data_IF_195416995328
#
_entry.id   IF_195416995328
#
_cell.length_a   1.000
_cell.length_b   1.000
_cell.length_c   1.000
_cell.angle_alpha   90.00
_cell.angle_beta   90.00
_cell.angle_gamma   90.00
#
_symmetry.space_group_name_H-M   'P 1'
#
loop_
_entity.id
_entity.type
_entity.pdbx_description
1 polymer ?
#
# COMPACT_ATOMS: atom_id res chain seq x y z
N UNK A 1 10.65 14.98 6.21
CA UNK A 1 10.12 13.30 5.99
C UNK A 1 10.10 12.44 7.34
N UNK A 2 9.61 11.53 7.64
CA UNK A 2 9.26 10.61 8.54
C UNK A 2 10.78 9.91 8.91
N UNK A 3 11.44 9.45 8.03
CA UNK A 3 12.73 9.31 7.75
C UNK A 3 13.82 10.16 8.56
N UNK A 4 13.62 11.05 8.20
CA UNK A 4 14.58 12.38 9.30
C UNK A 4 14.54 12.43 10.21
N UNK A 5 12.47 12.25 10.83
CA UNK A 5 12.50 12.09 12.30
C UNK A 5 13.62 10.61 12.50
N UNK A 6 13.56 9.42 12.07
CA UNK A 6 13.90 8.68 12.33
C UNK A 6 15.74 9.21 12.76
N UNK A 7 16.43 9.25 11.69
CA UNK A 7 17.99 9.76 12.00
C UNK A 7 18.33 10.95 12.93
N UNK A 8 17.65 11.90 13.20
CA UNK A 8 17.53 13.22 14.34
C UNK A 8 17.56 12.29 15.51
N UNK A 9 16.76 11.34 15.93
CA UNK A 9 16.86 10.63 16.92
C UNK A 9 17.56 9.93 17.13
N UNK A 10 19.27 9.70 16.34
CA UNK A 10 20.49 8.89 16.49
C UNK A 10 20.00 7.32 16.47
N UNK A 11 19.02 7.16 15.55
CA UNK A 11 18.63 5.78 15.03
C UNK A 11 19.24 5.25 13.72
N UNK A 12 20.10 4.32 12.89
CA UNK A 12 20.50 4.11 11.84
C UNK A 12 19.46 3.36 11.17
N UNK A 13 18.62 4.08 9.68
CA UNK A 13 17.91 3.16 8.91
C UNK A 13 18.43 1.47 8.11
N UNK A 14 18.20 0.92 8.19
CA UNK A 14 18.34 -0.38 7.86
C UNK A 14 17.50 -0.79 6.93
N UNK A 15 16.20 -0.50 6.79
CA UNK A 15 15.49 -0.92 5.78
C UNK A 15 14.32 -0.28 5.94
N UNK A 16 13.71 0.62 4.44
CA UNK A 16 12.39 0.86 4.36
C UNK A 16 11.25 -0.15 3.07
N UNK A 17 9.96 0.00 3.61
CA UNK A 17 9.36 -0.61 2.61
C UNK A 17 8.10 0.22 2.72
N UNK A 18 7.85 0.50 1.31
CA UNK A 18 6.13 1.35 1.46
C UNK A 18 5.68 0.01 0.54
N UNK A 19 4.04 0.32 1.63
CA UNK A 19 3.11 -0.54 0.87
C UNK A 19 1.91 0.55 0.63
N UNK A 20 0.81 0.12 -0.39
CA UNK A 20 -0.46 0.36 -0.52
C UNK A 20 -1.05 0.30 -1.56
N UNK A 21 -0.25 0.34 -2.84
CA UNK A 21 -0.55 0.58 -4.20
C UNK A 21 -2.06 -0.42 -4.66
N UNK A 22 -1.63 -1.71 -3.93
CA UNK A 22 -2.95 -2.35 -4.63
C UNK A 22 -4.19 -2.01 -3.76
N UNK A 23 -4.37 -1.80 -2.30
CA UNK A 23 -5.62 -0.96 -1.85
C UNK A 23 -6.01 0.25 -2.32
N UNK A 24 -4.79 1.17 -3.02
CA UNK A 24 -4.82 2.39 -3.19
C UNK A 24 -5.87 2.09 -5.15
N UNK A 25 -5.44 1.20 -5.74
CA UNK A 25 -6.07 1.22 -6.70
C UNK A 25 -7.38 0.18 -6.94
N UNK A 26 -7.53 -0.60 -5.51
CA UNK A 26 -8.80 -1.23 -5.47
C UNK A 26 -9.76 -0.47 -5.35
N UNK A 27 -9.62 0.25 -4.02
CA UNK A 27 -10.42 1.78 -3.80
C UNK A 27 -10.80 2.54 -5.36
N UNK A 28 -9.82 2.90 -6.09
CA UNK A 28 -10.14 3.57 -7.16
C UNK A 28 -11.20 3.01 -8.49
N UNK A 29 -10.74 1.68 -8.50
CA UNK A 29 -11.77 1.21 -8.99
C UNK A 29 -13.24 0.85 -8.20
N UNK A 30 -12.97 0.31 -7.09
CA UNK A 30 -14.94 0.53 -6.07
C UNK A 30 -15.27 1.49 -6.21
N UNK A 31 -14.88 2.82 -6.34
CA UNK A 31 -15.38 4.21 -6.47
C UNK A 31 -16.03 4.23 -7.67
N UNK A 32 -15.34 3.87 -8.69
CA UNK A 32 -15.53 4.10 -10.27
C UNK A 32 -16.92 3.12 -10.92
N UNK A 33 -16.96 2.09 -9.95
CA UNK A 33 -18.06 0.61 -10.36
C UNK A 33 -19.21 1.59 -9.50
N UNK A 34 -19.02 1.65 -8.18
CA UNK A 34 -20.06 2.82 -7.59
C UNK A 34 -20.80 3.96 -8.23
N UNK A 35 -19.60 4.82 -8.58
CA UNK A 35 -20.27 5.59 -9.28
C UNK A 35 -21.04 5.71 -10.53
N UNK A 36 -20.58 4.39 -11.13
CA UNK A 36 -20.90 3.84 -12.87
C UNK A 36 -22.63 3.17 -12.23
N UNK A 37 -23.28 2.97 -11.23
CA UNK A 37 -24.25 2.73 -11.03
C UNK A 37 -24.85 3.72 -10.40
N UNK A 38 -24.34 4.58 -10.39
CA UNK A 38 -25.27 5.76 -9.97
C UNK A 38 -25.65 6.14 -8.21
N UNK A 39 -24.38 5.20 -7.61
CA UNK A 39 -24.74 5.46 -5.99
C UNK A 39 -23.92 6.92 -5.27
N UNK A 40 -24.34 7.51 -4.76
CA UNK A 40 -23.94 8.91 -3.86
C UNK A 40 -23.19 8.22 -3.23
N UNK A 41 -22.00 8.39 -2.67
CA UNK A 41 -21.31 8.02 -1.13
C UNK A 41 -21.09 9.16 -0.22
N UNK A 42 -21.89 9.27 0.66
CA UNK A 42 -22.40 10.41 1.80
C UNK A 42 -21.76 9.81 2.86
N UNK A 43 -21.24 8.52 2.78
CA UNK A 43 -20.24 7.80 4.38
C UNK A 43 -18.94 7.86 4.08
N UNK A 44 -18.34 7.73 5.10
CA UNK A 44 -17.17 7.15 5.32
C UNK A 44 -16.93 5.33 4.82
N UNK A 45 -16.44 5.72 3.19
CA UNK A 45 -16.33 4.46 2.47
C UNK A 45 -16.56 2.99 2.53
N UNK A 46 -15.25 2.98 3.80
CA UNK A 46 -15.20 1.67 4.58
C UNK A 46 -16.21 1.07 5.29
N UNK A 47 -17.25 1.52 5.66
CA UNK A 47 -18.58 1.20 6.11
C UNK A 47 -19.25 0.32 5.19
N UNK A 48 -19.07 1.11 3.86
CA UNK A 48 -20.20 0.57 3.13
C UNK A 48 -19.74 -0.60 1.57
N UNK A 49 -18.36 -1.18 2.21
CA UNK A 49 -17.63 -2.24 1.22
C UNK A 49 -18.32 -3.51 2.23
N UNK A 50 -19.29 -3.88 1.46
CA UNK A 50 -19.93 -5.39 1.80
C UNK A 50 -20.06 -6.25 0.46
N UNK A 51 -20.09 -7.36 0.48
CA UNK A 51 -20.56 -7.88 -0.47
C UNK A 51 -21.82 -8.18 -1.57
N UNK A 52 -22.19 -8.52 -2.21
CA UNK A 52 -21.29 -8.77 -3.10
C UNK A 52 -20.16 -7.65 -3.54
N UNK A 53 -19.10 -8.34 -3.79
CA UNK A 53 -18.16 -7.46 -5.03
C UNK A 53 -18.19 -7.31 -6.24
N UNK A 54 -18.06 -6.10 -7.13
CA UNK A 54 -18.01 -6.21 -8.31
C UNK A 54 -16.92 -7.25 -8.59
N UNK A 55 -17.33 -7.73 -10.02
CA UNK A 55 -16.66 -9.04 -11.04
C UNK A 55 -14.84 -7.88 -10.79
N UNK A 56 -15.13 -6.50 -11.36
CA UNK A 56 -14.16 -6.07 -11.45
C UNK A 56 -12.96 -5.63 -10.57
N UNK A 57 -13.67 -6.06 -9.29
CA UNK A 57 -12.39 -5.78 -8.09
C UNK A 57 -12.06 -6.91 -7.90
N UNK A 58 -12.74 -8.00 -8.43
CA UNK A 58 -11.91 -9.73 -8.15
C UNK A 58 -11.25 -10.06 -9.22
N UNK A 59 -11.16 -9.37 -10.57
CA UNK A 59 -10.68 -9.35 -11.77
C UNK A 59 -9.79 -8.85 -11.42
N UNK A 60 -8.68 -7.91 -10.71
CA UNK A 60 -8.03 -7.09 -9.92
C UNK A 60 -7.09 -7.74 -9.38
N UNK A 61 -8.27 -8.65 -8.19
CA UNK A 61 -7.35 -9.36 -7.25
C UNK A 61 -6.51 -10.25 -7.59
N UNK A 62 -7.35 -11.32 -8.67
CA UNK A 62 -6.86 -12.12 -9.56
C UNK A 62 -5.47 -11.87 -10.35
N UNK A 63 -5.13 -10.73 -11.14
CA UNK A 63 -4.58 -9.95 -11.96
C UNK A 63 -3.29 -9.90 -10.95
N UNK A 64 -3.18 -9.33 -9.73
CA UNK A 64 -2.40 -9.05 -8.59
C UNK A 64 -1.94 -10.19 -8.56
N UNK A 65 -2.91 -11.20 -8.12
CA UNK A 65 -1.87 -12.16 -7.74
C UNK A 65 -1.26 -13.17 -8.49
N UNK A 66 -1.47 -13.28 -9.44
CA UNK A 66 -1.00 -13.54 -11.21
C UNK A 66 0.50 -13.11 -11.19
N UNK A 67 0.32 -11.31 -11.41
CA UNK A 67 1.39 -10.67 -11.16
C UNK A 67 2.67 -10.88 -10.17
N UNK A 68 2.24 -11.35 -8.92
CA UNK A 68 3.13 -11.38 -7.92
C UNK A 68 3.43 -12.94 -8.46
N UNK A 69 3.29 -13.49 -8.68
CA UNK A 69 3.97 -15.23 -8.95
C UNK A 69 4.41 -15.31 -10.21
N UNK A 70 4.99 -14.15 -10.88
CA UNK A 70 5.81 -13.87 -12.04
C UNK A 70 7.29 -13.86 -11.50
N UNK A 71 8.48 -14.07 -11.96
CA UNK A 71 9.88 -13.95 -11.39
C UNK A 71 10.05 -12.33 -10.68
N UNK A 72 9.36 -11.61 -11.85
CA UNK A 72 9.72 -9.97 -11.77
C UNK A 72 8.69 -9.39 -10.94
N UNK A 73 7.36 -10.04 -10.47
CA UNK A 73 6.86 -9.92 -9.90
C UNK A 73 6.77 -8.76 -8.04
N UNK A 74 7.90 -9.65 -7.57
CA UNK A 74 8.10 -8.72 -6.21
C UNK A 74 9.00 -7.31 -6.27
N UNK A 75 9.66 -7.42 -7.66
CA UNK A 75 10.34 -6.22 -7.88
C UNK A 75 9.19 -4.89 -8.66
N UNK A 76 8.30 -5.40 -9.36
CA UNK A 76 7.15 -5.07 -10.09
C UNK A 76 6.29 -4.26 -9.15
N UNK A 77 6.06 -4.87 -7.90
CA UNK A 77 5.46 -4.51 -6.50
C UNK A 77 5.63 -3.56 -5.89
N UNK A 78 7.17 -3.93 -5.49
CA UNK A 78 8.21 -2.86 -4.62
C UNK A 78 7.87 -1.35 -5.95
N UNK A 79 7.68 -1.29 -7.29
CA UNK A 79 7.84 0.08 -7.70
C UNK A 79 6.69 0.90 -7.57
N UNK A 80 5.37 0.02 -7.70
CA UNK A 80 4.13 0.55 -7.38
C UNK A 80 3.58 0.83 -6.19
N UNK A 81 4.39 -0.01 -5.36
CA UNK A 81 4.18 0.38 -3.92
C UNK A 81 4.55 2.22 -3.68
N UNK A 82 6.12 2.06 -4.23
CA UNK A 82 6.57 3.30 -4.08
C UNK A 82 6.14 4.53 -4.69
N UNK A 83 5.37 4.19 -5.40
CA UNK A 83 4.12 5.28 -6.59
C UNK A 83 3.05 5.91 -5.78
N UNK A 84 3.03 4.98 -5.20
CA UNK A 84 1.77 5.21 -4.32
C UNK A 84 1.82 4.68 -2.90
N UNK A 85 2.64 5.61 -1.72
CA UNK A 85 2.86 4.72 -0.44
C UNK A 85 1.86 5.23 0.48
N UNK A 86 0.75 4.59 0.84
CA UNK A 86 -0.22 4.75 1.72
C UNK A 86 0.30 4.39 2.90
N UNK A 87 1.19 3.50 3.42
CA UNK A 87 1.77 2.87 4.55
C UNK A 87 3.19 2.41 4.22
N UNK A 88 3.91 2.80 5.34
CA UNK A 88 5.73 2.55 5.42
C UNK A 88 6.04 2.40 6.65
N UNK A 89 7.09 0.94 6.50
CA UNK A 89 7.92 0.38 7.53
C UNK A 89 9.32 1.44 7.57
N UNK A 90 9.54 1.63 8.38
CA UNK A 90 11.24 1.85 8.65
C UNK A 90 11.48 1.09 9.64
N UNK A 91 12.61 0.26 9.62
CA UNK A 91 13.61 -0.34 10.12
C UNK A 91 14.78 0.30 10.46
N UNK A 92 15.07 0.61 12.01
CA UNK A 92 16.15 1.76 12.48
C UNK A 92 16.80 0.79 13.29
N UNK A 93 17.83 0.55 13.76
CA UNK A 93 19.19 0.41 14.87
C UNK A 93 19.69 0.97 15.45
N UNK A 94 19.31 0.47 16.59
CA UNK A 94 20.67 1.82 18.09
C UNK A 94 21.72 1.12 17.21
N UNK A 95 22.88 2.62 17.08
CA UNK A 95 24.47 2.61 17.33
C UNK A 95 24.61 1.69 18.23
N UNK A 96 25.82 0.84 17.94
CA UNK A 96 27.10 0.55 18.79
C UNK A 96 28.11 1.22 19.16
N UNK A 97 27.72 2.01 19.95
CA UNK A 97 29.02 2.94 20.40
C UNK A 97 28.10 3.64 21.93
N UNK A 98 28.46 2.88 22.84
CA UNK A 98 28.78 2.81 24.64
C UNK A 98 30.21 2.23 24.36
N UNK A 99 31.27 2.22 24.02
CA UNK A 99 32.69 2.10 24.34
C UNK A 99 33.46 3.47 24.26
N UNK A 100 32.79 4.62 24.96
CA UNK A 100 33.88 5.79 25.26
C UNK A 100 32.89 6.91 26.52
#
# INVERSE_FOLDING_TARGET
MFTDLVQDSGLEIVSRHDFGFYWAFWMMLYWADFQAEGKQLDAATHDLIAPPYAELLNDWASLWQQLLQLPAGPAIKRRLDALLPKSQIVVARKPLSGSR
#
